data_IF_998224944682
#
_entry.id   IF_998224944682
#
_cell.length_a   1.000
_cell.length_b   1.000
_cell.length_c   1.000
_cell.angle_alpha   90.00
_cell.angle_beta   90.00
_cell.angle_gamma   90.00
#
_symmetry.space_group_name_H-M   'P 1'
#
loop_
_entity.id
_entity.type
_entity.pdbx_description
1 polymer ?
2 non-polymer ?
3 water ?
#
# COMPACT_ATOMS: atom_id res chain seq x y z
N UNK A 3 4.00 9.85 -21.83
CA UNK A 3 4.09 10.17 -23.30
C UNK A 3 2.79 9.75 -24.04
N UNK A 4 2.09 10.67 -24.72
CA UNK A 4 2.57 12.04 -25.04
C UNK A 4 2.56 13.05 -23.88
N UNK A 5 2.09 12.64 -22.69
CA UNK A 5 2.28 13.40 -21.48
C UNK A 5 3.66 13.99 -21.30
N UNK A 6 3.74 15.09 -20.56
CA UNK A 6 5.02 15.67 -20.23
C UNK A 6 5.10 15.81 -18.75
N UNK A 7 6.26 15.50 -18.21
CA UNK A 7 6.51 15.73 -16.82
C UNK A 7 7.21 17.05 -16.70
N UNK A 8 6.83 17.86 -15.71
CA UNK A 8 7.54 19.10 -15.42
C UNK A 8 8.23 18.97 -14.10
N UNK A 9 9.48 19.40 -14.04
CA UNK A 9 10.29 19.29 -12.82
C UNK A 9 9.86 20.35 -11.79
N UNK A 10 9.80 20.00 -10.52
CA UNK A 10 9.59 20.97 -9.47
C UNK A 10 10.62 20.82 -8.40
N UNK A 11 10.93 21.93 -7.77
CA UNK A 11 11.87 21.92 -6.67
C UNK A 11 11.16 21.22 -5.52
N UNK A 12 11.82 20.24 -4.92
CA UNK A 12 11.09 19.44 -3.83
C UNK A 12 10.65 20.24 -2.59
N UNK A 13 11.17 21.46 -2.38
CA UNK A 13 10.74 22.35 -1.30
C UNK A 13 9.71 23.41 -1.68
N UNK A 14 9.27 23.42 -2.95
CA UNK A 14 8.16 24.30 -3.37
C UNK A 14 6.85 24.14 -2.56
N UNK A 15 6.50 22.92 -2.22
CA UNK A 15 5.20 22.61 -1.65
C UNK A 15 5.40 21.60 -0.50
N UNK A 16 5.03 21.95 0.72
CA UNK A 16 5.14 20.93 1.78
C UNK A 16 4.37 19.66 1.53
N UNK A 17 3.36 19.70 0.65
CA UNK A 17 2.55 18.50 0.35
C UNK A 17 3.35 17.42 -0.30
N UNK A 18 4.41 17.79 -1.03
CA UNK A 18 5.18 16.74 -1.71
C UNK A 18 5.73 15.73 -0.69
N UNK A 19 6.25 16.23 0.42
CA UNK A 19 6.71 15.34 1.49
C UNK A 19 5.58 14.60 2.20
N UNK A 20 4.41 15.25 2.36
CA UNK A 20 3.25 14.55 2.93
C UNK A 20 2.85 13.43 1.98
N UNK A 21 2.83 13.71 0.68
CA UNK A 21 2.53 12.67 -0.30
C UNK A 21 3.56 11.51 -0.28
N UNK A 22 4.84 11.81 -0.06
CA UNK A 22 5.89 10.81 0.02
C UNK A 22 5.64 9.89 1.20
N UNK A 23 5.38 10.48 2.35
CA UNK A 23 5.05 9.71 3.58
C UNK A 23 3.79 8.84 3.37
N UNK A 24 2.77 9.37 2.70
CA UNK A 24 1.57 8.62 2.35
C UNK A 24 1.94 7.37 1.54
N UNK A 25 2.70 7.59 0.46
CA UNK A 25 3.07 6.50 -0.43
C UNK A 25 3.89 5.44 0.27
N UNK A 26 4.90 5.89 1.00
CA UNK A 26 5.84 4.97 1.63
C UNK A 26 5.15 4.15 2.71
N UNK A 27 4.36 4.83 3.54
CA UNK A 27 3.68 4.18 4.65
C UNK A 27 2.55 3.25 4.21
N UNK A 28 2.00 3.43 3.02
CA UNK A 28 0.91 2.56 2.53
C UNK A 28 1.36 1.15 2.14
N UNK A 29 2.67 0.98 1.85
CA UNK A 29 3.17 -0.30 1.29
C UNK A 29 3.83 -1.02 2.48
N UNK A 30 3.04 -1.97 3.00
CA UNK A 30 3.33 -2.67 4.26
C UNK A 30 3.68 -4.12 4.04
N UNK A 31 3.57 -4.62 2.79
CA UNK A 31 3.68 -6.02 2.50
C UNK A 31 5.02 -6.60 3.00
N UNK A 32 4.92 -7.67 3.75
CA UNK A 32 6.11 -8.45 4.20
C UNK A 32 7.17 -7.64 4.98
N UNK A 33 6.75 -6.64 5.71
CA UNK A 33 7.67 -5.84 6.52
C UNK A 33 7.29 -6.08 7.97
N UNK A 34 8.26 -5.94 8.90
CA UNK A 34 7.95 -5.86 10.32
C UNK A 34 7.75 -4.40 10.75
N UNK A 35 8.51 -3.46 10.16
CA UNK A 35 8.44 -2.03 10.45
C UNK A 35 8.03 -1.26 9.24
N UNK A 36 7.32 -0.16 9.46
CA UNK A 36 7.04 0.73 8.36
C UNK A 36 8.38 1.23 7.82
N UNK A 37 8.45 1.47 6.54
CA UNK A 37 9.43 2.33 5.99
C UNK A 37 9.04 3.81 6.22
N UNK A 38 10.03 4.70 6.05
CA UNK A 38 9.79 6.15 6.10
C UNK A 38 10.69 6.86 5.09
N UNK A 39 10.45 8.17 4.93
CA UNK A 39 11.16 8.96 3.95
C UNK A 39 12.53 9.29 4.49
N UNK A 40 13.56 8.95 3.76
CA UNK A 40 14.89 9.44 4.10
C UNK A 40 15.15 10.77 3.41
N UNK A 41 15.01 10.83 2.08
CA UNK A 41 15.25 12.04 1.34
C UNK A 41 14.33 12.10 0.15
N UNK A 42 13.61 13.21 -0.04
CA UNK A 42 12.87 13.42 -1.25
C UNK A 42 13.82 14.02 -2.26
N UNK A 43 14.15 13.27 -3.29
CA UNK A 43 15.16 13.66 -4.25
C UNK A 43 14.61 14.59 -5.35
N UNK A 44 13.48 14.22 -5.90
CA UNK A 44 12.93 15.01 -6.99
C UNK A 44 11.44 14.84 -7.08
N UNK A 45 10.82 15.79 -7.78
CA UNK A 45 9.38 15.85 -7.95
C UNK A 45 9.06 16.34 -9.34
N UNK A 46 8.20 15.61 -10.01
CA UNK A 46 7.76 15.96 -11.35
C UNK A 46 6.26 15.89 -11.35
N UNK A 47 5.61 16.69 -12.17
CA UNK A 47 4.19 16.65 -12.24
C UNK A 47 3.67 16.63 -13.67
N UNK A 48 2.45 16.16 -13.77
CA UNK A 48 1.77 16.06 -15.04
C UNK A 48 0.27 16.13 -14.81
N UNK A 49 -0.41 16.94 -15.60
CA UNK A 49 -1.86 17.05 -15.50
C UNK A 49 -2.50 15.99 -16.40
N UNK A 50 -3.37 15.15 -15.81
CA UNK A 50 -4.36 14.34 -16.55
C UNK A 50 -5.79 14.55 -15.95
N UNK A 51 -6.28 13.58 -15.18
CA UNK A 51 -7.46 13.76 -14.35
C UNK A 51 -6.86 13.96 -12.94
N UNK A 52 -6.90 15.20 -12.50
CA UNK A 52 -6.14 15.65 -11.37
C UNK A 52 -4.70 15.81 -11.82
N UNK A 53 -3.81 15.87 -10.85
CA UNK A 53 -2.41 16.08 -11.08
C UNK A 53 -1.67 14.81 -10.59
N UNK A 54 -0.86 14.22 -11.44
CA UNK A 54 0.05 13.16 -11.05
C UNK A 54 1.39 13.72 -10.59
N UNK A 55 1.84 13.35 -9.36
CA UNK A 55 3.14 13.76 -8.86
C UNK A 55 4.06 12.53 -8.82
N UNK A 56 5.20 12.60 -9.50
CA UNK A 56 6.19 11.54 -9.49
C UNK A 56 7.28 11.94 -8.52
N UNK A 57 7.41 11.15 -7.45
CA UNK A 57 8.24 11.41 -6.33
C UNK A 57 9.37 10.37 -6.31
N UNK A 58 10.60 10.81 -6.44
CA UNK A 58 11.76 9.90 -6.37
C UNK A 58 12.42 10.16 -5.03
N UNK A 59 12.64 9.07 -4.28
CA UNK A 59 12.97 9.13 -2.90
C UNK A 59 13.94 8.09 -2.46
N UNK A 60 14.74 8.42 -1.47
CA UNK A 60 15.41 7.45 -0.64
C UNK A 60 14.46 7.05 0.49
N UNK A 61 14.30 5.75 0.65
CA UNK A 61 13.34 5.13 1.55
C UNK A 61 14.09 4.11 2.41
N UNK A 62 13.79 4.10 3.70
CA UNK A 62 14.45 3.13 4.57
C UNK A 62 13.56 2.85 5.75
N UNK A 63 13.94 1.84 6.53
CA UNK A 63 13.16 1.34 7.65
C UNK A 63 13.03 2.37 8.81
N UNK A 64 11.84 2.56 9.32
CA UNK A 64 11.60 3.41 10.44
C UNK A 64 11.65 2.59 11.75
N UNK A 65 11.54 3.31 12.81
CA UNK A 65 11.46 2.71 14.15
C UNK A 65 10.04 2.22 14.49
N UNK A 66 9.06 2.36 13.57
CA UNK A 66 7.67 2.05 13.90
C UNK A 66 7.37 0.61 13.45
N UNK A 67 6.80 -0.18 14.38
CA UNK A 67 6.47 -1.60 14.16
C UNK A 67 5.04 -1.77 13.67
N UNK A 68 4.85 -2.38 12.51
CA UNK A 68 3.54 -2.59 11.95
C UNK A 68 2.67 -3.42 12.92
N UNK A 69 1.48 -2.89 13.22
CA UNK A 69 0.55 -3.50 14.11
C UNK A 69 0.72 -3.13 15.55
N UNK A 70 1.74 -2.37 15.86
CA UNK A 70 1.93 -1.81 17.19
C UNK A 70 1.77 -0.31 17.20
N UNK A 71 2.45 0.35 16.28
CA UNK A 71 2.51 1.79 16.19
C UNK A 71 1.71 2.22 14.99
N UNK A 72 0.92 3.29 15.13
CA UNK A 72 0.32 3.94 13.96
C UNK A 72 1.42 4.70 13.23
N UNK A 73 1.27 4.88 11.93
CA UNK A 73 2.26 5.65 11.20
C UNK A 73 2.04 7.15 11.29
N UNK A 74 3.09 7.87 11.67
CA UNK A 74 3.16 9.33 11.52
C UNK A 74 4.57 9.70 11.19
N UNK A 75 4.75 10.77 10.40
CA UNK A 75 6.09 11.30 10.13
C UNK A 75 6.85 11.68 11.42
N UNK A 76 6.14 12.21 12.39
CA UNK A 76 6.74 12.62 13.67
C UNK A 76 7.18 11.41 14.54
N UNK A 77 6.34 10.39 14.61
CA UNK A 77 6.69 9.19 15.38
C UNK A 77 7.71 8.24 14.74
N UNK A 78 7.54 8.02 13.44
CA UNK A 78 8.23 7.01 12.70
C UNK A 78 9.45 7.54 11.96
N UNK A 79 10.41 7.97 12.77
CA UNK A 79 11.73 8.35 12.27
C UNK A 79 12.61 7.13 11.93
N UNK A 80 13.66 7.40 11.15
CA UNK A 80 14.56 6.42 10.62
C UNK A 80 15.26 5.65 11.71
N UNK A 81 15.52 4.37 11.41
CA UNK A 81 16.52 3.65 12.17
C UNK A 81 17.88 4.12 11.72
N UNK A 82 18.84 4.02 12.61
CA UNK A 82 20.25 4.27 12.30
C UNK A 82 20.87 3.12 11.52
N UNK A 83 21.78 3.50 10.59
CA UNK A 83 22.59 2.62 9.73
C UNK A 83 21.85 1.39 9.09
N UNK A 84 20.65 1.64 8.62
CA UNK A 84 19.94 0.60 7.84
C UNK A 84 20.10 1.04 6.37
N UNK A 85 20.05 0.08 5.44
CA UNK A 85 20.18 0.42 3.99
C UNK A 85 18.99 1.14 3.46
N UNK A 86 19.14 1.91 2.40
CA UNK A 86 18.01 2.53 1.74
C UNK A 86 17.81 1.90 0.39
N UNK A 87 16.61 2.12 -0.12
CA UNK A 87 16.26 1.85 -1.49
C UNK A 87 15.84 3.15 -2.18
N UNK A 88 16.04 3.17 -3.48
CA UNK A 88 15.60 4.26 -4.34
C UNK A 88 14.24 3.93 -4.84
N UNK A 89 13.23 4.71 -4.50
CA UNK A 89 11.87 4.42 -4.89
C UNK A 89 11.28 5.56 -5.69
N UNK A 90 10.46 5.20 -6.67
CA UNK A 90 9.64 6.14 -7.41
C UNK A 90 8.17 5.84 -7.15
N UNK A 91 7.43 6.82 -6.62
CA UNK A 91 6.00 6.76 -6.37
C UNK A 91 5.30 7.71 -7.24
N UNK A 92 4.17 7.31 -7.81
CA UNK A 92 3.32 8.25 -8.48
C UNK A 92 2.05 8.37 -7.63
N UNK A 93 1.75 9.60 -7.19
CA UNK A 93 0.57 9.90 -6.42
C UNK A 93 -0.28 10.80 -7.32
N UNK A 94 -1.59 10.61 -7.27
CA UNK A 94 -2.55 11.49 -7.91
C UNK A 94 -3.31 12.30 -6.86
N UNK A 95 -3.35 13.62 -7.08
CA UNK A 95 -4.07 14.53 -6.24
C UNK A 95 -5.26 15.12 -7.07
N UNK A 96 -6.45 15.10 -6.48
CA UNK A 96 -7.68 15.71 -7.05
C UNK A 96 -8.03 16.90 -6.19
N UNK A 97 -7.68 18.10 -6.65
CA UNK A 97 -7.94 19.30 -5.81
C UNK A 97 -9.42 19.47 -5.38
N UNK A 98 -10.32 19.14 -6.30
CA UNK A 98 -11.77 19.27 -6.13
C UNK A 98 -12.42 18.36 -5.08
N UNK A 99 -11.67 17.37 -4.57
CA UNK A 99 -12.12 16.51 -3.46
C UNK A 99 -11.08 16.44 -2.32
N UNK A 100 -10.00 17.22 -2.44
CA UNK A 100 -8.84 17.09 -1.57
C UNK A 100 -8.47 15.61 -1.38
N UNK A 101 -8.42 14.87 -2.49
CA UNK A 101 -8.21 13.43 -2.45
C UNK A 101 -6.89 13.01 -3.10
N UNK A 102 -6.18 12.13 -2.39
CA UNK A 102 -4.86 11.58 -2.75
C UNK A 102 -4.93 10.05 -2.87
N UNK A 103 -4.46 9.54 -4.01
CA UNK A 103 -4.37 8.11 -4.29
C UNK A 103 -3.01 7.73 -4.80
N UNK A 104 -2.53 6.58 -4.37
CA UNK A 104 -1.25 6.06 -4.90
C UNK A 104 -1.48 5.32 -6.19
N UNK A 105 -0.84 5.76 -7.28
CA UNK A 105 -0.91 5.15 -8.58
C UNK A 105 0.11 4.04 -8.78
N UNK A 106 1.33 4.26 -8.31
CA UNK A 106 2.38 3.24 -8.51
C UNK A 106 3.55 3.47 -7.57
N UNK A 107 4.32 2.42 -7.34
CA UNK A 107 5.41 2.43 -6.37
C UNK A 107 6.42 1.40 -6.78
N UNK A 108 7.61 1.85 -7.16
CA UNK A 108 8.65 0.97 -7.71
C UNK A 108 9.95 1.24 -7.02
N UNK A 109 10.60 0.19 -6.56
CA UNK A 109 11.72 0.35 -5.68
C UNK A 109 12.93 -0.45 -6.19
N UNK A 110 14.13 0.09 -5.99
CA UNK A 110 15.34 -0.70 -6.13
C UNK A 110 15.50 -1.71 -4.96
N UNK A 111 16.53 -2.52 -5.04
CA UNK A 111 16.98 -3.34 -3.90
C UNK A 111 17.38 -2.41 -2.74
N UNK A 112 17.29 -2.97 -1.54
CA UNK A 112 17.45 -2.21 -0.31
C UNK A 112 18.82 -2.52 0.19
N UNK A 113 19.81 -1.92 -0.47
CA UNK A 113 21.22 -2.27 -0.31
C UNK A 113 22.16 -1.06 -0.25
N UNK A 114 21.68 0.15 -0.14
CA UNK A 114 22.50 1.36 -0.29
C UNK A 114 22.70 2.12 1.03
N UNK A 115 23.80 2.85 1.12
CA UNK A 115 24.00 3.84 2.15
C UNK A 115 24.66 3.24 3.35
N UNK A 116 25.05 1.98 3.22
CA UNK A 116 25.73 1.27 4.26
C UNK A 116 27.15 0.96 3.71
N UNK B 3 -2.92 -13.64 27.92
CA UNK B 3 -2.29 -12.55 27.11
C UNK B 3 -2.45 -12.79 25.61
N UNK B 4 -2.18 -14.05 25.12
CA UNK B 4 -2.43 -14.29 23.71
C UNK B 4 -3.89 -13.98 23.36
N UNK B 5 -4.10 -13.35 22.21
CA UNK B 5 -5.43 -12.95 21.78
C UNK B 5 -6.32 -14.13 21.41
N UNK B 6 -7.60 -13.83 21.28
CA UNK B 6 -8.56 -14.81 20.81
C UNK B 6 -9.18 -14.25 19.55
N UNK B 7 -9.18 -15.10 18.54
CA UNK B 7 -9.76 -14.74 17.25
C UNK B 7 -11.09 -15.48 17.13
N UNK B 8 -12.15 -14.75 16.80
CA UNK B 8 -13.44 -15.33 16.58
C UNK B 8 -13.63 -15.61 15.07
N UNK B 9 -13.96 -16.85 14.71
CA UNK B 9 -14.22 -17.23 13.31
C UNK B 9 -15.57 -16.76 12.82
N UNK B 10 -15.61 -16.44 11.53
CA UNK B 10 -16.80 -16.05 10.79
C UNK B 10 -16.78 -16.75 9.45
N UNK B 11 -17.94 -17.17 8.99
CA UNK B 11 -18.08 -17.76 7.66
C UNK B 11 -17.80 -16.64 6.65
N UNK B 12 -16.97 -16.94 5.68
CA UNK B 12 -16.51 -15.87 4.77
C UNK B 12 -17.55 -15.18 3.94
N UNK B 13 -18.71 -15.82 3.74
CA UNK B 13 -19.76 -15.29 2.88
C UNK B 13 -20.88 -14.62 3.73
N UNK B 14 -20.74 -14.54 5.05
CA UNK B 14 -21.86 -13.99 5.83
C UNK B 14 -22.03 -12.51 5.49
N UNK B 15 -20.93 -11.75 5.54
CA UNK B 15 -20.96 -10.30 5.43
C UNK B 15 -20.23 -9.88 4.14
N UNK B 16 -20.95 -9.20 3.22
CA UNK B 16 -20.26 -8.68 2.04
C UNK B 16 -19.02 -7.85 2.31
N UNK B 17 -18.95 -7.21 3.47
CA UNK B 17 -17.78 -6.43 3.82
C UNK B 17 -16.46 -7.25 3.83
N UNK B 18 -16.55 -8.56 4.17
CA UNK B 18 -15.33 -9.36 4.27
C UNK B 18 -14.64 -9.35 2.93
N UNK B 19 -15.39 -9.61 1.86
CA UNK B 19 -14.78 -9.65 0.55
C UNK B 19 -14.42 -8.23 0.10
N UNK B 20 -15.18 -7.20 0.49
CA UNK B 20 -14.76 -5.82 0.19
C UNK B 20 -13.41 -5.52 0.78
N UNK B 21 -13.23 -5.94 2.01
CA UNK B 21 -12.00 -5.68 2.73
C UNK B 21 -10.85 -6.46 2.10
N UNK B 22 -11.13 -7.69 1.62
CA UNK B 22 -10.10 -8.46 0.94
C UNK B 22 -9.63 -7.75 -0.33
N UNK B 23 -10.58 -7.32 -1.16
CA UNK B 23 -10.26 -6.58 -2.38
C UNK B 23 -9.47 -5.29 -2.05
N UNK B 24 -9.92 -4.58 -1.03
CA UNK B 24 -9.25 -3.36 -0.57
C UNK B 24 -7.81 -3.65 -0.18
N UNK B 25 -7.61 -4.68 0.61
CA UNK B 25 -6.28 -5.05 1.02
C UNK B 25 -5.39 -5.43 -0.15
N UNK B 26 -5.87 -6.35 -0.98
CA UNK B 26 -5.11 -6.87 -2.13
C UNK B 26 -4.70 -5.80 -3.12
N UNK B 27 -5.66 -4.95 -3.48
CA UNK B 27 -5.42 -3.91 -4.50
C UNK B 27 -4.60 -2.76 -3.92
N UNK B 28 -4.47 -2.62 -2.58
CA UNK B 28 -3.67 -1.53 -1.99
C UNK B 28 -2.15 -1.74 -2.19
N UNK B 29 -1.72 -2.98 -2.37
CA UNK B 29 -0.30 -3.32 -2.42
C UNK B 29 0.13 -3.45 -3.87
N UNK B 30 0.80 -2.38 -4.32
CA UNK B 30 1.07 -2.19 -5.75
C UNK B 30 2.58 -2.24 -6.03
N UNK B 31 3.34 -2.32 -4.97
CA UNK B 31 4.79 -2.28 -5.04
C UNK B 31 5.36 -3.25 -6.06
N UNK B 32 6.11 -2.73 -7.02
CA UNK B 32 6.94 -3.57 -7.94
C UNK B 32 6.11 -4.56 -8.73
N UNK B 33 4.90 -4.12 -9.10
CA UNK B 33 4.05 -4.96 -9.92
C UNK B 33 3.69 -4.22 -11.18
N UNK B 34 3.50 -4.97 -12.27
CA UNK B 34 2.89 -4.39 -13.45
C UNK B 34 1.36 -4.38 -13.35
N UNK B 35 0.78 -5.45 -12.78
CA UNK B 35 -0.66 -5.63 -12.73
C UNK B 35 -1.11 -5.73 -11.29
N UNK B 36 -2.28 -5.19 -11.00
CA UNK B 36 -2.88 -5.41 -9.67
C UNK B 36 -3.04 -6.90 -9.51
N UNK B 37 -2.90 -7.36 -8.26
CA UNK B 37 -3.46 -8.60 -7.87
C UNK B 37 -4.96 -8.46 -7.64
N UNK B 38 -5.65 -9.61 -7.55
CA UNK B 38 -7.04 -9.67 -7.12
C UNK B 38 -7.33 -10.95 -6.32
N UNK B 39 -8.56 -11.07 -5.84
CA UNK B 39 -8.93 -12.14 -4.96
C UNK B 39 -9.23 -13.41 -5.77
N UNK B 40 -8.56 -14.53 -5.48
CA UNK B 40 -8.97 -15.83 -6.00
C UNK B 40 -9.98 -16.48 -5.05
N UNK B 41 -9.64 -16.56 -3.77
CA UNK B 41 -10.48 -17.19 -2.78
C UNK B 41 -10.30 -16.53 -1.43
N UNK B 42 -11.40 -16.11 -0.81
CA UNK B 42 -11.38 -15.80 0.64
C UNK B 42 -11.53 -17.11 1.49
N UNK B 43 -10.42 -17.59 2.04
CA UNK B 43 -10.38 -18.87 2.71
C UNK B 43 -11.04 -18.76 4.08
N UNK B 44 -10.67 -17.77 4.87
CA UNK B 44 -11.16 -17.64 6.24
C UNK B 44 -11.18 -16.18 6.68
N UNK B 45 -12.03 -15.93 7.67
CA UNK B 45 -12.24 -14.60 8.28
C UNK B 45 -12.28 -14.80 9.77
N UNK B 46 -11.44 -14.07 10.48
CA UNK B 46 -11.46 -14.06 11.91
C UNK B 46 -11.42 -12.67 12.47
N UNK B 47 -12.03 -12.44 13.63
CA UNK B 47 -12.02 -11.13 14.26
C UNK B 47 -11.48 -11.11 15.67
N UNK B 48 -11.04 -9.94 16.04
CA UNK B 48 -10.57 -9.68 17.39
C UNK B 48 -10.71 -8.21 17.69
N UNK B 49 -11.25 -7.90 18.87
CA UNK B 49 -11.38 -6.53 19.27
C UNK B 49 -10.13 -6.08 20.00
N UNK B 50 -9.53 -4.99 19.55
CA UNK B 50 -8.48 -4.33 20.32
C UNK B 50 -8.85 -2.85 20.42
N UNK B 51 -8.31 -2.02 19.53
CA UNK B 51 -8.76 -0.67 19.33
C UNK B 51 -9.47 -0.74 17.96
N UNK B 52 -10.79 -0.75 18.01
CA UNK B 52 -11.58 -1.20 16.88
C UNK B 52 -11.52 -2.69 16.69
N UNK B 53 -11.97 -3.14 15.53
CA UNK B 53 -12.07 -4.55 15.27
C UNK B 53 -11.07 -4.96 14.21
N UNK B 54 -10.13 -5.87 14.55
CA UNK B 54 -9.22 -6.43 13.54
C UNK B 54 -9.87 -7.63 12.87
N UNK B 55 -9.85 -7.64 11.55
CA UNK B 55 -10.31 -8.79 10.81
C UNK B 55 -9.11 -9.37 10.09
N UNK B 56 -8.79 -10.61 10.42
CA UNK B 56 -7.76 -11.39 9.76
C UNK B 56 -8.34 -12.21 8.60
N UNK B 57 -7.91 -11.88 7.39
CA UNK B 57 -8.42 -12.49 6.13
C UNK B 57 -7.32 -13.37 5.50
N UNK B 58 -7.54 -14.67 5.39
CA UNK B 58 -6.62 -15.59 4.77
C UNK B 58 -7.17 -15.80 3.38
N UNK B 59 -6.30 -15.68 2.40
CA UNK B 59 -6.71 -15.58 1.01
C UNK B 59 -5.77 -16.30 0.05
N UNK B 60 -6.30 -16.76 -1.08
CA UNK B 60 -5.51 -17.01 -2.27
C UNK B 60 -5.61 -15.74 -3.13
N UNK B 61 -4.48 -15.28 -3.60
CA UNK B 61 -4.32 -14.03 -4.31
C UNK B 61 -3.55 -14.31 -5.60
N UNK B 62 -3.97 -13.74 -6.72
CA UNK B 62 -3.18 -13.86 -7.96
C UNK B 62 -3.29 -12.63 -8.82
N UNK B 63 -2.46 -12.61 -9.86
CA UNK B 63 -2.37 -11.52 -10.78
C UNK B 63 -3.68 -11.36 -11.53
N UNK B 64 -4.13 -10.11 -11.65
CA UNK B 64 -5.38 -9.78 -12.36
C UNK B 64 -5.02 -9.30 -13.73
N UNK B 65 -6.04 -8.97 -14.52
CA UNK B 65 -5.87 -8.40 -15.86
C UNK B 65 -5.71 -6.90 -15.80
N UNK B 66 -5.76 -6.30 -14.62
CA UNK B 66 -5.74 -4.83 -14.59
C UNK B 66 -4.29 -4.33 -14.44
N UNK B 67 -3.91 -3.38 -15.29
CA UNK B 67 -2.56 -2.81 -15.36
C UNK B 67 -2.44 -1.55 -14.48
N UNK B 68 -1.46 -1.55 -13.59
CA UNK B 68 -1.22 -0.44 -12.70
C UNK B 68 -0.82 0.80 -13.45
N UNK B 69 -1.44 1.91 -13.07
CA UNK B 69 -1.21 3.21 -13.74
C UNK B 69 -2.00 3.34 -15.02
N UNK B 70 -2.90 2.40 -15.29
CA UNK B 70 -3.70 2.40 -16.52
C UNK B 70 -5.16 2.14 -16.22
N UNK B 71 -5.44 1.03 -15.53
CA UNK B 71 -6.79 0.66 -15.15
C UNK B 71 -7.00 1.07 -13.73
N UNK B 72 -8.19 1.51 -13.40
CA UNK B 72 -8.51 1.64 -11.98
C UNK B 72 -9.03 0.28 -11.45
N UNK B 73 -8.65 -0.06 -10.23
CA UNK B 73 -9.04 -1.34 -9.67
C UNK B 73 -10.52 -1.46 -9.40
N UNK B 74 -11.13 -2.55 -9.83
CA UNK B 74 -12.44 -2.94 -9.28
C UNK B 74 -12.55 -4.45 -9.35
N UNK B 75 -13.28 -5.03 -8.42
CA UNK B 75 -13.51 -6.46 -8.54
C UNK B 75 -14.24 -6.82 -9.82
N UNK B 76 -15.12 -5.94 -10.31
CA UNK B 76 -15.91 -6.21 -11.54
C UNK B 76 -15.08 -6.14 -12.82
N UNK B 77 -14.09 -5.25 -12.84
CA UNK B 77 -13.18 -5.07 -13.99
C UNK B 77 -11.97 -6.02 -13.96
N UNK B 78 -11.47 -6.36 -12.79
CA UNK B 78 -10.14 -6.95 -12.67
C UNK B 78 -10.25 -8.46 -12.43
N UNK B 79 -10.22 -9.21 -13.52
CA UNK B 79 -10.38 -10.65 -13.47
C UNK B 79 -9.04 -11.30 -13.21
N UNK B 80 -9.08 -12.45 -12.55
CA UNK B 80 -7.92 -13.34 -12.47
C UNK B 80 -7.30 -13.61 -13.86
N UNK B 81 -5.98 -13.45 -14.02
CA UNK B 81 -5.33 -13.98 -15.20
C UNK B 81 -5.40 -15.49 -15.23
N UNK B 82 -5.47 -16.03 -16.44
CA UNK B 82 -5.42 -17.46 -16.66
C UNK B 82 -3.95 -17.88 -16.70
N UNK B 83 -3.67 -19.09 -16.24
CA UNK B 83 -2.33 -19.67 -16.28
C UNK B 83 -1.24 -18.91 -15.54
N UNK B 84 -1.51 -18.41 -14.34
CA UNK B 84 -0.45 -17.90 -13.48
C UNK B 84 -0.57 -18.60 -12.15
N UNK B 85 0.53 -18.70 -11.39
CA UNK B 85 0.38 -19.27 -10.06
C UNK B 85 -0.26 -18.26 -9.10
N UNK B 86 -0.57 -18.71 -7.89
CA UNK B 86 -1.12 -17.85 -6.85
C UNK B 86 -0.29 -17.93 -5.59
N UNK B 87 -0.56 -16.98 -4.71
CA UNK B 87 0.14 -16.91 -3.47
C UNK B 87 -0.92 -16.95 -2.37
N UNK B 88 -0.47 -17.33 -1.20
CA UNK B 88 -1.30 -17.39 0.00
C UNK B 88 -0.95 -16.19 0.85
N UNK B 89 -1.97 -15.38 1.18
CA UNK B 89 -1.80 -14.11 1.88
C UNK B 89 -2.68 -14.03 3.10
N UNK B 90 -2.15 -13.42 4.15
CA UNK B 90 -2.97 -12.97 5.28
C UNK B 90 -2.98 -11.43 5.36
N UNK B 91 -4.17 -10.85 5.29
CA UNK B 91 -4.34 -9.43 5.51
C UNK B 91 -4.99 -9.25 6.88
N UNK B 92 -4.61 -8.18 7.59
CA UNK B 92 -5.37 -7.78 8.77
C UNK B 92 -5.86 -6.38 8.48
N UNK B 93 -7.19 -6.21 8.46
CA UNK B 93 -7.78 -4.89 8.27
C UNK B 93 -8.44 -4.47 9.57
N UNK B 94 -8.42 -3.17 9.92
CA UNK B 94 -9.02 -2.77 11.17
C UNK B 94 -10.21 -1.90 10.81
N UNK B 95 -11.37 -2.23 11.38
CA UNK B 95 -12.60 -1.52 11.17
C UNK B 95 -12.89 -0.82 12.48
N UNK B 96 -13.07 0.51 12.41
CA UNK B 96 -13.44 1.33 13.56
C UNK B 96 -14.92 1.68 13.42
N UNK B 97 -15.79 0.99 14.17
CA UNK B 97 -17.24 1.27 14.06
C UNK B 97 -17.65 2.74 14.23
N UNK B 98 -17.08 3.39 15.25
CA UNK B 98 -17.41 4.78 15.62
C UNK B 98 -17.06 5.78 14.52
N UNK B 99 -16.02 5.47 13.75
CA UNK B 99 -15.55 6.28 12.61
C UNK B 99 -16.13 5.85 11.26
N UNK B 100 -16.70 4.64 11.24
CA UNK B 100 -17.16 3.98 10.03
C UNK B 100 -16.00 3.96 9.07
N UNK B 101 -14.87 3.44 9.55
CA UNK B 101 -13.61 3.57 8.85
C UNK B 101 -12.79 2.28 8.90
N UNK B 102 -12.22 1.94 7.74
CA UNK B 102 -11.39 0.76 7.57
C UNK B 102 -9.98 1.11 7.14
N UNK B 103 -8.98 0.51 7.80
CA UNK B 103 -7.62 0.70 7.39
C UNK B 103 -6.90 -0.62 7.31
N UNK B 104 -5.91 -0.68 6.43
CA UNK B 104 -5.06 -1.89 6.35
C UNK B 104 -4.05 -1.84 7.46
N UNK B 105 -3.95 -2.91 8.25
CA UNK B 105 -3.01 -2.97 9.36
C UNK B 105 -1.75 -3.73 8.90
N UNK B 106 -1.92 -4.91 8.30
CA UNK B 106 -0.77 -5.74 7.86
C UNK B 106 -1.12 -6.58 6.61
N UNK B 107 -0.13 -6.99 5.83
CA UNK B 107 -0.31 -7.79 4.67
C UNK B 107 0.92 -8.66 4.45
N UNK B 108 0.79 -9.98 4.62
CA UNK B 108 1.93 -10.91 4.44
C UNK B 108 1.57 -12.02 3.49
N UNK B 109 2.43 -12.26 2.51
CA UNK B 109 2.18 -13.19 1.41
C UNK B 109 3.36 -14.17 1.24
N UNK B 110 3.02 -15.41 0.86
CA UNK B 110 3.97 -16.33 0.31
C UNK B 110 4.48 -15.86 -1.07
N UNK B 111 5.49 -16.59 -1.56
CA UNK B 111 5.82 -16.54 -2.99
C UNK B 111 4.69 -17.11 -3.80
N UNK B 112 4.67 -16.71 -5.06
CA UNK B 112 3.68 -17.13 -6.01
C UNK B 112 4.09 -18.44 -6.64
N UNK B 113 3.92 -19.49 -5.85
CA UNK B 113 4.34 -20.83 -6.22
C UNK B 113 3.21 -21.87 -6.25
N UNK B 114 1.97 -21.50 -5.90
CA UNK B 114 0.82 -22.42 -5.88
C UNK B 114 0.02 -22.42 -7.18
N UNK B 115 -0.67 -23.53 -7.43
CA UNK B 115 -1.51 -23.73 -8.63
C UNK B 115 -0.77 -23.72 -9.96
N UNK B 116 0.52 -24.11 -9.94
CA UNK B 116 1.38 -24.07 -11.14
C UNK B 116 0.93 -25.14 -12.15
#
# INVERSE_FOLDING_TARGET
GMFPGVWRKHHPDVDPRYKEWAHFAISSQVENRTNFDTLMTLISVESQVIAGVDYKLKMKVAESTCVIGVDSYSKERCYLKVNVPYMLCTAVVNYMPWEHKTILKSYDCSDRVYGVKSAE
GMFPGVWRKHHPDVDPRYKEWAHFAISSQVENRTNFDTLMTLISVESQVIAGVDYKLKMKVAESTCVIGVDSYSKERCYLKVNVPYMLCTAVVNYMPWEHKTILKSYDCSDRVYGVKSAE
#
